data_IF_537698943411
#
_entry.id   IF_537698943411
#
_cell.length_a   1.000
_cell.length_b   1.000
_cell.length_c   1.000
_cell.angle_alpha   90.00
_cell.angle_beta   90.00
_cell.angle_gamma   90.00
#
_symmetry.space_group_name_H-M   'P 1'
#
loop_
_entity.id
_entity.type
_entity.pdbx_description
1 polymer ?
#
# COMPACT_ATOMS: atom_id res chain seq x y z
N UNK A 1 -38.69 -25.03 0.86
CA UNK A 1 -38.64 -23.57 1.34
C UNK A 1 -37.08 -23.70 2.43
N UNK A 2 -37.07 -23.99 3.45
CA UNK A 2 -35.66 -24.09 3.93
C UNK A 2 -34.14 -24.27 3.94
N UNK A 3 -34.36 -25.12 2.92
CA UNK A 3 -33.20 -25.99 1.96
C UNK A 3 -32.44 -25.22 1.19
N UNK A 4 -33.88 -24.27 0.28
CA UNK A 4 -33.15 -23.40 -0.57
C UNK A 4 -32.46 -22.07 -0.46
N UNK A 5 -32.97 -21.65 0.74
CA UNK A 5 -32.51 -20.67 1.58
C UNK A 5 -31.11 -20.86 2.28
N UNK A 6 -30.91 -21.57 2.67
CA UNK A 6 -28.99 -21.95 2.90
C UNK A 6 -28.26 -21.93 1.77
N UNK A 7 -28.69 -22.79 1.12
CA UNK A 7 -28.53 -23.10 0.14
C UNK A 7 -27.90 -21.45 -1.12
N UNK A 8 -28.65 -20.55 -0.76
CA UNK A 8 -28.44 -19.76 -1.36
C UNK A 8 -27.47 -18.50 -0.68
N UNK A 9 -27.67 -18.57 0.89
CA UNK A 9 -26.91 -17.88 1.60
C UNK A 9 -25.25 -18.67 1.91
N UNK A 10 -24.80 -20.10 1.30
CA UNK A 10 -23.86 -20.24 1.18
C UNK A 10 -23.64 -20.11 -0.03
N UNK A 11 -23.91 -20.01 -0.96
CA UNK A 11 -23.73 -19.35 -2.66
C UNK A 11 -23.27 -17.88 -2.31
N UNK A 12 -24.11 -17.07 -1.58
CA UNK A 12 -23.75 -15.41 -1.74
C UNK A 12 -22.50 -15.45 -0.50
N UNK A 13 -22.30 -16.37 0.41
CA UNK A 13 -21.34 -16.26 1.11
C UNK A 13 -19.48 -16.28 0.19
N UNK A 14 -20.00 -17.63 -0.38
CA UNK A 14 -19.14 -17.94 -1.38
C UNK A 14 -18.63 -17.28 -1.79
N UNK A 15 -19.88 -16.55 -3.13
CA UNK A 15 -19.06 -15.26 -3.72
C UNK A 15 -18.68 -14.70 -3.00
N UNK A 16 -18.43 -13.72 -1.83
CA UNK A 16 -18.15 -12.74 -0.94
C UNK A 16 -16.63 -12.95 -0.83
N UNK A 17 -16.40 -14.31 -0.93
CA UNK A 17 -14.92 -14.73 -0.44
C UNK A 17 -13.99 -14.57 -2.01
N UNK A 18 -14.88 -14.73 -2.94
CA UNK A 18 -14.49 -14.65 -3.95
C UNK A 18 -13.78 -13.47 -4.64
N UNK A 19 -14.77 -11.54 -3.82
CA UNK A 19 -14.11 -10.57 -4.19
C UNK A 19 -14.10 -10.05 -2.97
N UNK A 20 -12.61 -10.94 -2.43
CA UNK A 20 -11.87 -9.60 -1.16
C UNK A 20 -10.66 -8.78 -2.08
N UNK A 21 -11.55 -7.70 -2.46
CA UNK A 21 -10.72 -6.88 -2.87
C UNK A 21 -9.23 -6.59 -2.21
N UNK A 22 -8.42 -6.05 -2.70
CA UNK A 22 -6.92 -5.49 -2.13
C UNK A 22 -7.34 -4.33 -0.81
N UNK A 23 -7.32 -4.20 0.23
CA UNK A 23 -7.59 -3.76 1.03
C UNK A 23 -6.84 -2.10 0.99
N UNK A 24 -7.86 -1.28 0.81
CA UNK A 24 -7.56 -0.13 0.50
C UNK A 24 -7.97 1.38 1.74
N UNK A 25 -8.08 0.47 2.90
CA UNK A 25 -8.15 1.26 3.99
C UNK A 25 -6.99 1.19 5.16
N UNK A 26 -6.61 1.82 5.84
CA UNK A 26 -5.30 2.08 6.67
C UNK A 26 -5.72 2.67 7.39
N UNK A 27 -4.83 2.71 8.93
CA UNK A 27 -5.45 3.88 9.60
C UNK A 27 -6.59 4.77 10.41
N UNK A 28 -7.47 4.33 9.96
CA UNK A 28 -9.06 4.84 9.61
C UNK A 28 -8.78 6.01 8.41
N UNK A 29 -8.47 5.20 7.10
CA UNK A 29 -7.95 6.24 6.30
C UNK A 29 -8.34 5.27 4.91
N UNK A 30 -8.94 5.97 3.63
CA UNK A 30 -8.93 4.97 3.16
C UNK A 30 -9.18 5.69 1.44
N UNK A 31 -8.16 4.82 0.37
CA UNK A 31 -7.51 5.57 -1.09
C UNK A 31 -8.73 6.10 -1.44
N UNK A 32 -8.48 6.91 -1.89
CA UNK A 32 -9.28 7.21 -3.11
C UNK A 32 -10.28 8.78 -2.46
N UNK A 33 -10.31 8.75 -1.44
CA UNK A 33 -11.42 8.84 -0.08
C UNK A 33 -11.13 10.29 0.48
N UNK A 34 -10.15 9.78 1.50
CA UNK A 34 -9.59 10.35 2.98
C UNK A 34 -9.09 11.90 2.24
N UNK A 35 -9.09 13.05 2.95
CA UNK A 35 -8.86 14.33 2.73
C UNK A 35 -7.53 14.23 3.23
N UNK A 36 -6.61 15.64 2.54
CA UNK A 36 -5.73 15.44 3.53
C UNK A 36 -5.51 15.98 4.71
N UNK A 37 -6.43 16.88 5.38
CA UNK A 37 -6.37 17.30 6.11
C UNK A 37 -6.76 16.35 7.46
N UNK A 38 -7.75 15.38 6.89
CA UNK A 38 -8.23 14.44 7.98
C UNK A 38 -6.59 13.49 8.43
N UNK A 39 -5.80 13.14 7.10
CA UNK A 39 -4.56 12.42 7.65
C UNK A 39 -3.67 13.07 8.77
N UNK A 40 -3.54 14.49 8.06
CA UNK A 40 -2.48 15.48 8.97
C UNK A 40 -3.45 15.68 10.33
N UNK A 41 -4.69 15.98 9.95
CA UNK A 41 -5.55 15.83 11.89
C UNK A 41 -5.13 14.32 12.41
N UNK A 42 -5.10 13.20 12.21
CA UNK A 42 -5.08 11.82 12.79
C UNK A 42 -3.63 11.83 13.29
N UNK A 43 -2.92 11.94 12.80
CA UNK A 43 -1.12 11.96 12.94
C UNK A 43 -0.97 12.67 14.00
N UNK A 44 -1.07 14.14 13.89
CA UNK A 44 -0.73 15.28 14.98
C UNK A 44 -1.70 14.88 16.04
N UNK A 45 -2.90 14.61 16.32
CA UNK A 45 -4.14 13.80 17.37
C UNK A 45 -3.41 12.66 18.01
N UNK A 46 -2.54 11.57 17.30
CA UNK A 46 -1.39 10.85 18.16
C UNK A 46 -0.27 11.22 18.61
N UNK A 47 0.20 12.70 18.48
CA UNK A 47 1.34 12.98 18.91
C UNK A 47 2.85 12.63 17.86
N UNK A 48 1.98 12.03 16.41
CA UNK A 48 3.34 12.28 15.57
C UNK A 48 3.63 13.11 14.91
N UNK A 49 5.12 12.96 14.71
CA UNK A 49 5.58 14.14 13.81
C UNK A 49 5.15 14.08 12.12
N UNK A 50 4.24 14.82 11.79
CA UNK A 50 4.42 15.06 10.65
C UNK A 50 4.65 15.75 9.54
N UNK A 51 5.27 15.70 8.59
CA UNK A 51 6.19 17.26 7.80
C UNK A 51 5.66 16.76 6.30
N UNK A 52 5.49 18.10 5.92
CA UNK A 52 4.58 18.66 4.48
C UNK A 52 6.33 17.99 3.75
N UNK A 53 6.44 17.45 3.04
CA UNK A 53 7.67 16.54 1.99
C UNK A 53 7.40 18.02 0.55
N UNK A 54 6.57 18.03 -0.19
CA UNK A 54 6.37 18.17 -1.19
C UNK A 54 4.74 19.07 -1.19
N UNK A 55 4.13 20.29 -2.49
CA UNK A 55 2.70 19.98 -2.04
C UNK A 55 1.50 18.77 -1.87
N UNK A 56 2.06 17.91 -2.75
CA UNK A 56 1.22 16.59 -2.44
C UNK A 56 1.32 15.94 -1.23
N UNK A 57 2.54 15.84 -0.79
CA UNK A 57 3.16 14.59 0.55
C UNK A 57 3.20 15.09 1.48
N UNK A 58 3.33 14.02 2.77
CA UNK A 58 3.50 14.16 3.67
C UNK A 58 4.34 12.54 4.24
N UNK A 59 5.34 13.28 5.28
CA UNK A 59 6.13 12.03 6.06
C UNK A 59 5.76 11.97 6.81
N UNK A 60 5.87 10.39 7.27
CA UNK A 60 5.86 9.97 9.20
C UNK A 60 6.82 9.55 9.05
N UNK A 61 7.04 8.79 10.41
CA UNK A 61 8.47 8.45 11.36
C UNK A 61 7.76 7.32 11.69
N UNK A 62 8.37 5.86 11.82
CA UNK A 62 8.60 5.34 13.12
C UNK A 62 7.05 4.89 12.85
N UNK A 63 6.02 4.51 11.60
CA UNK A 63 5.38 4.19 11.66
C UNK A 63 4.81 2.58 12.00
N UNK A 64 3.95 2.07 12.81
CA UNK A 64 3.44 0.59 12.81
C UNK A 64 2.56 0.16 11.89
N UNK A 65 2.86 -0.77 10.96
CA UNK A 65 2.25 -1.55 9.52
C UNK A 65 2.37 -2.78 9.53
N UNK A 66 1.59 -3.63 9.35
CA UNK A 66 1.20 -4.98 9.20
C UNK A 66 2.24 -5.80 10.20
N UNK A 67 2.64 -5.69 11.63
CA UNK A 67 3.09 -6.14 11.86
C UNK A 67 4.60 -5.83 12.08
N UNK A 68 5.02 -4.89 11.08
CA UNK A 68 6.42 -4.24 11.22
C UNK A 68 6.22 -2.27 11.91
N UNK A 69 7.48 -1.94 11.88
CA UNK A 69 7.75 -0.47 12.28
C UNK A 69 8.65 -0.19 11.26
N UNK A 70 8.21 0.88 10.17
CA UNK A 70 8.49 1.49 8.97
C UNK A 70 9.31 2.66 9.70
N UNK A 71 10.77 3.24 9.38
CA UNK A 71 11.18 4.05 9.99
C UNK A 71 10.69 5.13 8.54
N UNK A 72 10.20 4.79 7.69
CA UNK A 72 9.77 6.06 6.64
C UNK A 72 8.05 5.53 6.39
N UNK A 73 7.21 6.78 6.39
CA UNK A 73 6.01 6.48 5.60
C UNK A 73 5.31 7.62 5.16
N UNK A 74 5.53 7.73 3.63
CA UNK A 74 4.87 9.09 2.87
C UNK A 74 3.69 8.44 2.57
N UNK A 75 2.21 10.06 2.43
CA UNK A 75 1.00 10.09 2.32
C UNK A 75 1.53 10.65 1.30
N UNK A 76 0.68 10.30 0.58
CA UNK A 76 0.70 11.19 -0.99
C UNK A 76 -0.84 11.54 -1.48
N UNK A 77 -1.24 12.82 -1.95
CA UNK A 77 -2.13 13.19 -2.44
C UNK A 77 -2.34 13.63 -3.77
N UNK A 78 -3.38 13.64 -4.45
CA UNK A 78 -4.24 13.85 -5.79
C UNK A 78 -5.42 14.32 -6.02
N UNK A 79 -5.31 15.66 -6.46
CA UNK A 79 -7.32 16.32 -6.07
C UNK A 79 -7.93 16.70 -4.58
N UNK A 80 -6.52 16.40 -3.80
CA UNK A 80 -6.94 17.04 -2.00
C UNK A 80 -7.13 14.96 -1.64
N UNK A 81 -7.76 14.17 -2.53
CA UNK A 81 -7.33 13.06 -1.48
C UNK A 81 -6.23 12.06 -1.59
N UNK A 82 -6.30 11.23 -0.64
CA UNK A 82 -4.85 10.27 -0.28
C UNK A 82 -4.99 9.34 -1.47
N UNK A 83 -4.02 9.33 -2.42
CA UNK A 83 -4.15 8.29 -3.09
C UNK A 83 -3.29 7.32 -3.52
N UNK A 84 -1.88 7.47 -2.68
CA UNK A 84 -0.80 6.67 -2.51
C UNK A 84 -0.30 6.76 -1.23
N UNK A 85 -0.06 5.49 -0.55
CA UNK A 85 0.77 5.26 1.26
C UNK A 85 1.73 4.23 0.07
N UNK A 86 3.06 5.00 0.87
CA UNK A 86 4.46 4.39 0.94
C UNK A 86 5.24 3.90 2.14
N UNK A 87 5.38 2.86 2.64
CA UNK A 87 6.15 2.53 3.30
C UNK A 87 7.83 2.33 3.06
N UNK A 88 9.03 2.61 3.76
CA UNK A 88 10.32 2.14 3.49
C UNK A 88 11.19 1.83 4.66
N UNK A 89 11.90 0.69 4.60
CA UNK A 89 12.78 0.31 5.89
C UNK A 89 13.76 0.91 5.47
N UNK A 90 13.89 2.09 5.36
CA UNK A 90 15.52 2.81 5.15
C UNK A 90 16.31 2.47 4.12
N UNK A 91 17.17 3.71 4.70
CA UNK A 91 18.60 3.28 3.82
C UNK A 91 19.66 3.11 4.84
N UNK A 92 19.72 1.71 5.40
CA UNK A 92 20.70 1.33 6.28
C UNK A 92 21.58 0.16 5.77
N UNK A 93 22.87 0.57 5.37
CA UNK A 93 23.71 -0.34 4.82
C UNK A 93 24.07 -1.45 6.17
N UNK A 94 23.79 -1.51 7.14
CA UNK A 94 24.31 -2.63 8.41
C UNK A 94 23.13 -3.14 8.78
N UNK A 95 21.91 -3.12 7.56
CA UNK A 95 20.83 -4.11 7.93
C UNK A 95 20.38 -5.25 7.10
N UNK A 96 21.11 -5.87 6.67
CA UNK A 96 20.93 -6.46 5.24
C UNK A 96 20.15 -7.51 5.94
N UNK A 97 20.67 -8.31 6.71
CA UNK A 97 19.67 -9.55 7.22
C UNK A 97 18.10 -8.92 7.40
N UNK A 98 18.08 -7.96 8.31
CA UNK A 98 17.27 -7.62 8.69
C UNK A 98 15.92 -7.43 7.77
N UNK A 99 16.77 -6.71 6.25
CA UNK A 99 15.73 -6.89 5.39
C UNK A 99 15.65 -7.83 4.57
N UNK A 100 16.83 -8.86 4.71
CA UNK A 100 15.83 -10.06 4.08
C UNK A 100 15.21 -11.09 4.45
N UNK A 101 14.86 -10.67 6.25
CA UNK A 101 13.90 -11.10 7.22
C UNK A 101 12.92 -10.68 6.41
N UNK A 102 12.72 -9.09 6.84
CA UNK A 102 11.56 -8.17 6.08
C UNK A 102 10.58 -9.13 4.65
N UNK A 103 11.61 -8.77 3.92
CA UNK A 103 11.18 -9.04 2.55
C UNK A 103 10.52 -10.54 2.45
N UNK A 104 11.16 -11.88 3.06
CA UNK A 104 10.96 -12.95 2.64
C UNK A 104 9.06 -13.20 3.43
N UNK A 105 9.17 -12.29 5.17
CA UNK A 105 8.15 -12.44 5.41
C UNK A 105 7.00 -11.31 4.57
N UNK A 106 6.83 -10.69 4.40
CA UNK A 106 6.07 -9.62 3.71
C UNK A 106 5.57 -10.24 2.17
N UNK A 107 6.55 -11.07 1.01
CA UNK A 107 6.81 -11.89 0.38
C UNK A 107 5.62 -12.86 0.69
N UNK A 108 5.93 -13.30 1.57
CA UNK A 108 4.60 -14.78 1.67
C UNK A 108 3.51 -14.58 2.20
N UNK A 109 3.50 -13.19 3.18
CA UNK A 109 2.38 -12.50 3.58
C UNK A 109 1.09 -11.96 2.99
N UNK A 110 1.60 -11.18 1.72
CA UNK A 110 1.02 -10.72 0.92
C UNK A 110 0.67 -11.60 -0.55
N UNK A 111 1.64 -12.57 -0.62
CA UNK A 111 1.55 -13.92 -1.76
C UNK A 111 0.23 -14.43 -1.53
N UNK A 112 0.18 -14.93 -0.35
CA UNK A 112 -0.56 -15.57 0.49
C UNK A 112 -1.62 -15.16 0.58
N UNK A 113 -2.39 -13.38 0.77
CA UNK A 113 -3.65 -12.80 0.44
C UNK A 113 -4.03 -12.47 -0.67
N UNK A 114 -2.95 -12.31 -1.57
CA UNK A 114 -3.25 -11.68 -2.89
C UNK A 114 -3.01 -12.21 -3.78
N UNK A 115 -2.55 -13.68 -3.88
CA UNK A 115 -2.22 -14.49 -4.91
C UNK A 115 -2.90 -14.20 -6.28
N UNK A 116 -4.95 -14.13 -6.18
CA UNK A 116 -5.34 -14.26 -6.88
C UNK A 116 -5.66 -12.71 -8.06
N UNK A 117 -4.64 -11.98 -7.50
CA UNK A 117 -4.50 -10.62 -7.93
C UNK A 117 -3.66 -10.21 -8.41
N UNK A 118 -2.14 -11.39 -8.74
CA UNK A 118 -0.91 -11.02 -9.04
C UNK A 118 -0.82 -10.99 -10.75
N UNK A 119 -0.25 -9.50 -11.02
CA UNK A 119 -0.33 -9.29 -12.28
C UNK A 119 1.43 -9.56 -13.43
N UNK A 120 2.40 -9.15 -12.36
CA UNK A 120 3.32 -10.08 -12.60
C UNK A 120 4.91 -9.42 -11.80
N UNK A 121 5.94 -9.84 -11.96
CA UNK A 121 7.20 -9.58 -11.51
C UNK A 121 8.06 -8.43 -12.67
N UNK A 122 8.53 -7.55 -12.28
CA UNK A 122 9.01 -6.80 -13.76
C UNK A 122 10.49 -7.04 -13.44
N UNK A 123 10.87 -7.86 -12.89
CA UNK A 123 12.42 -8.17 -12.48
C UNK A 123 12.42 -9.43 -11.59
N UNK A 124 12.57 -10.92 -11.76
CA UNK A 124 12.04 -12.20 -12.06
C UNK A 124 11.85 -12.82 -10.41
N UNK A 125 12.27 -11.73 -9.25
CA UNK A 125 12.77 -12.00 -7.66
C UNK A 125 12.69 -10.77 -6.95
N UNK A 126 12.55 -9.46 -7.28
CA UNK A 126 12.87 -8.50 -6.36
C UNK A 126 11.71 -7.16 -6.49
N UNK A 127 10.68 -7.60 -7.19
CA UNK A 127 9.61 -6.68 -7.26
C UNK A 127 8.09 -7.82 -7.40
N UNK A 128 7.50 -7.52 -6.55
CA UNK A 128 6.05 -8.12 -6.91
C UNK A 128 4.57 -6.88 -7.04
N UNK A 129 4.35 -7.08 -8.05
CA UNK A 129 2.73 -6.23 -7.99
C UNK A 129 1.37 -6.75 -8.19
N UNK A 130 0.65 -6.59 -7.06
CA UNK A 130 -0.55 -7.38 -6.76
C UNK A 130 -1.59 -6.02 -7.85
N UNK A 131 -2.72 -6.45 -8.18
CA UNK A 131 -3.82 -5.22 -8.34
C UNK A 131 -4.97 -5.44 -8.46
N UNK A 132 -5.97 -5.34 -7.93
CA UNK A 132 -7.37 -5.60 -8.41
C UNK A 132 -7.83 -4.41 -9.25
N UNK A 133 -8.95 -3.90 -9.56
CA UNK A 133 -9.62 -2.72 -10.59
C UNK A 133 -9.25 -1.85 -10.27
N UNK A 134 -9.07 -1.62 -8.75
CA UNK A 134 -9.07 -0.13 -8.52
C UNK A 134 -8.06 0.23 -7.66
N UNK A 135 -7.07 -0.78 -7.01
CA UNK A 135 -5.83 -0.85 -6.11
C UNK A 135 -4.90 -1.53 -6.46
N UNK A 136 -3.74 -1.27 -6.79
CA UNK A 136 -2.67 -1.26 -6.51
C UNK A 136 -1.53 -1.68 -5.56
N UNK A 137 -0.96 -2.87 -5.12
CA UNK A 137 0.02 -2.91 -4.40
C UNK A 137 1.37 -3.23 -5.28
N UNK A 138 2.39 -2.96 -4.37
CA UNK A 138 3.79 -2.61 -4.87
C UNK A 138 4.73 -3.20 -4.01
N UNK A 139 4.98 -4.74 -3.47
CA UNK A 139 6.37 -4.95 -2.63
C UNK A 139 7.74 -4.94 -3.47
N UNK A 140 8.91 -4.17 -3.40
CA UNK A 140 10.01 -4.39 -3.57
C UNK A 140 10.70 -4.47 -2.99
N UNK A 141 12.16 -5.18 -2.90
CA UNK A 141 13.43 -5.24 -2.66
C UNK A 141 14.55 -4.55 -3.86
N UNK A 142 15.15 -3.55 -3.72
CA UNK A 142 16.17 -3.44 -4.71
C UNK A 142 16.36 -2.41 -4.05
N UNK A 143 18.11 -1.63 -4.81
CA UNK A 143 19.00 -1.18 -4.53
C UNK A 143 18.47 0.55 -4.66
N UNK A 144 18.56 1.17 -3.25
CA UNK A 144 18.24 2.65 -3.60
C UNK A 144 20.02 3.53 -2.94
N UNK A 145 20.66 3.93 -3.91
CA UNK A 145 21.72 4.66 -3.83
C UNK A 145 22.83 3.66 -3.34
N UNK A 146 22.73 2.76 -3.71
CA UNK A 146 23.57 1.08 -3.45
C UNK A 146 23.23 0.46 -2.02
N UNK A 147 22.15 0.58 -1.56
CA UNK A 147 21.09 0.11 -0.12
C UNK A 147 20.36 -0.55 -0.50
N UNK A 148 20.09 -1.90 -0.36
CA UNK A 148 19.06 -2.70 -0.83
C UNK A 148 18.07 -2.09 0.42
N UNK A 149 16.64 -1.69 -0.05
CA UNK A 149 15.82 -1.40 0.63
C UNK A 149 14.44 -2.32 0.28
N UNK A 150 13.78 -2.56 1.31
CA UNK A 150 12.11 -3.18 1.20
C UNK A 150 11.30 -1.73 1.21
N UNK A 151 10.70 -1.79 -0.10
CA UNK A 151 9.18 -0.84 -0.19
C UNK A 151 7.88 -1.46 -0.21
N UNK A 152 6.67 -0.59 0.56
CA UNK A 152 5.57 -1.29 -0.06
C UNK A 152 5.09 -0.30 -0.22
N UNK A 153 3.57 -0.23 -1.02
CA UNK A 153 2.80 0.72 -1.98
C UNK A 153 2.02 0.22 -1.58
N UNK A 154 0.90 1.02 -1.82
CA UNK A 154 -0.96 1.20 -1.93
C UNK A 154 -1.06 2.01 -2.08
N UNK A 155 -1.98 1.68 -3.73
CA UNK A 155 -2.30 3.23 -4.67
C UNK A 155 -3.56 3.20 -5.20
N UNK A 156 -4.61 4.05 -5.09
CA UNK A 156 -5.50 4.13 -6.28
C UNK A 156 -4.98 3.77 -7.74
N UNK A 157 -5.41 3.30 -8.47
CA UNK A 157 -4.67 3.10 -9.73
C UNK A 157 -5.46 4.24 -10.51
N UNK A 158 -6.70 4.46 -10.34
CA UNK A 158 -6.98 5.61 -11.38
C UNK A 158 -6.52 7.02 -10.85
N UNK A 159 -6.53 7.29 -9.46
CA UNK A 159 -5.89 8.63 -9.29
C UNK A 159 -4.27 8.48 -9.40
N UNK A 160 -3.45 7.58 -9.22
CA UNK A 160 -2.31 6.98 -9.87
C UNK A 160 -2.23 7.61 -11.52
N UNK A 161 -3.16 7.04 -12.08
CA UNK A 161 -2.98 7.19 -13.67
C UNK A 161 -2.76 8.45 -13.99
N UNK A 162 -3.93 9.21 -13.52
CA UNK A 162 -4.62 10.63 -13.56
C UNK A 162 -3.24 11.70 -13.22
N UNK A 163 -2.62 11.16 -12.28
CA UNK A 163 -1.54 12.52 -11.86
C UNK A 163 -0.27 11.82 -12.61
N UNK A 164 0.05 10.99 -13.08
CA UNK A 164 1.36 10.33 -13.99
C UNK A 164 0.43 11.38 -15.40
N UNK A 165 -0.58 11.56 -15.94
CA UNK A 165 -1.01 12.05 -17.03
C UNK A 165 -0.81 14.00 -16.72
N UNK A 166 -1.52 14.11 -15.86
CA UNK A 166 -1.34 15.48 -15.63
C UNK A 166 0.34 15.89 -15.63
N UNK A 167 1.18 14.89 -15.20
CA UNK A 167 2.26 15.82 -15.06
C UNK A 167 3.05 15.34 -16.42
N UNK A 168 2.64 14.64 -17.07
CA UNK A 168 3.23 14.55 -18.29
C UNK A 168 2.72 15.65 -19.46
N UNK A 169 1.40 16.03 -19.07
CA UNK A 169 0.79 17.19 -19.96
C UNK A 169 1.36 18.96 -19.97
N UNK A 170 2.13 18.44 -18.49
CA UNK A 170 2.71 20.19 -18.19
C UNK A 170 4.52 20.00 -18.31
N UNK A 171 4.87 18.90 -19.55
CA UNK A 171 6.23 19.02 -20.13
C UNK A 171 5.98 19.12 -21.29
#
# INVERSE_FOLDING_TARGET
MRKFYLMFLLAFLVNLSGYAQIQRHFFDFTLGVTPENEVVKYFKAKGKQIEKHNDDSYFVHNLRFGGNTWPFAAFSFHKGVLYLVYFSDGENYNLKERQDILWRRLKEDITKKYSTYYMSSLSDEEELTFSDYRTRIRLSYKPYNDIMGVTLIYSDKNLQLEKIYSESDEL
#
